data_IF_877492965896
#
_entry.id   IF_877492965896
#
_cell.length_a   1.000
_cell.length_b   1.000
_cell.length_c   1.000
_cell.angle_alpha   90.00
_cell.angle_beta   90.00
_cell.angle_gamma   90.00
#
_symmetry.space_group_name_H-M   'P 1'
#
loop_
_entity.id
_entity.type
_entity.pdbx_description
1 polymer ?
#
# COMPACT_ATOMS: atom_id res chain seq x y z
N UNK A 1 7.62 11.52 -23.93
CA UNK A 1 8.22 10.72 -22.66
C UNK A 1 8.46 11.77 -21.24
N UNK A 2 8.03 11.48 -20.68
CA UNK A 2 7.69 12.62 -19.28
C UNK A 2 8.64 12.05 -18.55
N UNK A 3 9.53 12.97 -17.64
CA UNK A 3 10.40 12.44 -16.74
C UNK A 3 9.56 12.81 -15.51
N UNK A 4 9.09 11.93 -14.33
CA UNK A 4 8.59 12.24 -13.13
C UNK A 4 9.22 11.43 -12.07
N UNK A 5 8.96 11.80 -10.85
CA UNK A 5 9.15 10.78 -9.99
C UNK A 5 7.44 10.63 -8.37
N UNK A 6 8.00 9.51 -8.17
CA UNK A 6 7.16 8.78 -7.55
C UNK A 6 6.78 9.98 -6.23
N UNK A 7 7.61 10.30 -5.35
CA UNK A 7 7.93 11.10 -4.24
C UNK A 7 8.17 12.60 -4.72
N UNK A 8 7.53 13.47 -4.02
CA UNK A 8 7.48 14.94 -4.09
C UNK A 8 8.65 15.75 -3.84
N UNK A 9 8.82 16.51 -4.53
CA UNK A 9 10.49 17.30 -4.00
C UNK A 9 10.53 17.65 -2.62
N UNK A 10 9.35 18.17 -2.22
CA UNK A 10 9.46 18.93 -1.23
C UNK A 10 8.64 17.51 0.03
N UNK A 11 8.44 16.67 -0.05
CA UNK A 11 8.30 15.25 1.24
C UNK A 11 9.52 15.33 1.71
N UNK A 12 9.52 14.96 3.14
CA UNK A 12 10.80 14.90 3.70
C UNK A 12 10.77 13.31 3.62
N UNK A 13 9.37 12.74 3.50
CA UNK A 13 9.98 10.82 3.51
C UNK A 13 10.71 10.73 2.16
N UNK A 14 11.74 9.99 2.05
CA UNK A 14 12.55 8.68 0.72
C UNK A 14 12.29 7.69 0.88
N UNK A 15 12.26 7.11 -0.42
CA UNK A 15 12.15 5.51 -0.61
C UNK A 15 13.72 4.95 -0.05
N UNK A 16 13.20 3.69 0.83
CA UNK A 16 14.48 3.45 1.57
C UNK A 16 15.52 2.87 0.80
N UNK A 17 16.97 3.03 1.30
CA UNK A 17 17.77 2.03 0.09
C UNK A 17 17.61 0.80 -0.41
N UNK A 18 17.07 -0.14 0.38
CA UNK A 18 16.92 -1.74 -0.09
C UNK A 18 15.70 -1.66 -1.29
N UNK A 19 14.79 -0.43 -1.09
CA UNK A 19 14.05 0.05 -1.91
C UNK A 19 13.57 0.37 -3.17
N UNK A 20 15.24 1.03 -3.12
CA UNK A 20 15.81 1.88 -4.36
C UNK A 20 15.84 0.76 -5.49
N UNK A 21 15.98 0.40 -6.97
CA UNK A 21 15.36 -0.19 -7.81
C UNK A 21 14.49 -1.28 -7.82
N UNK A 22 14.52 -1.31 -7.06
CA UNK A 22 12.98 -2.92 -6.60
C UNK A 22 11.50 -2.37 -6.85
N UNK A 23 11.17 -0.58 -7.49
CA UNK A 23 10.09 -0.19 -7.68
C UNK A 23 10.21 -0.27 -8.82
N UNK A 24 8.90 -0.19 -9.96
CA UNK A 24 8.55 -0.02 -11.31
C UNK A 24 7.28 0.96 -11.55
N UNK A 25 7.35 1.61 -12.21
CA UNK A 25 5.78 2.46 -12.90
C UNK A 25 5.75 1.58 -13.93
N UNK A 26 4.49 0.99 -14.42
CA UNK A 26 3.99 0.37 -15.16
C UNK A 26 2.58 1.09 -15.60
N UNK A 27 2.27 1.46 -16.96
CA UNK A 27 1.12 1.59 -17.83
C UNK A 27 1.06 0.78 -19.00
N UNK A 28 0.17 -0.05 -18.70
CA UNK A 28 -0.08 -1.19 -19.89
C UNK A 28 0.78 -2.39 -20.26
N UNK A 29 1.80 -2.04 -21.46
CA UNK A 29 2.36 -2.76 -21.35
C UNK A 29 3.80 -1.90 -21.63
N UNK A 30 3.78 -0.68 -20.61
CA UNK A 30 5.19 0.21 -20.84
C UNK A 30 5.36 -0.34 -19.38
N UNK A 31 6.54 -0.03 -19.02
CA UNK A 31 6.87 -0.16 -17.50
C UNK A 31 8.43 0.48 -17.55
N UNK A 32 9.03 1.27 -16.27
CA UNK A 32 10.17 1.90 -16.06
C UNK A 32 10.31 1.82 -14.92
N UNK A 33 11.51 1.11 -14.41
CA UNK A 33 12.18 0.86 -13.14
C UNK A 33 12.78 2.28 -12.52
N UNK A 34 12.31 2.99 -10.90
CA UNK A 34 12.26 4.07 -11.10
C UNK A 34 14.20 4.09 -10.30
N UNK A 35 14.45 5.17 -9.70
CA UNK A 35 15.72 5.44 -9.49
C UNK A 35 16.08 6.35 -7.98
N UNK A 36 16.97 6.61 -7.62
CA UNK A 36 17.57 6.66 -6.10
C UNK A 36 16.64 6.96 -5.41
N UNK A 37 16.53 8.30 -4.41
CA UNK A 37 15.91 8.53 -3.43
C UNK A 37 14.25 8.65 -3.15
N UNK A 38 14.13 9.43 -4.33
CA UNK A 38 12.93 10.45 -5.02
C UNK A 38 12.02 9.39 -5.88
N UNK A 39 13.05 7.71 -6.83
CA UNK A 39 12.22 7.42 -7.54
C UNK A 39 12.08 7.97 -8.70
N UNK A 40 13.17 8.39 -9.38
CA UNK A 40 12.74 9.18 -10.57
C UNK A 40 12.70 7.89 -11.76
N UNK A 41 11.83 8.00 -12.40
CA UNK A 41 11.79 7.42 -13.67
C UNK A 41 11.08 8.37 -15.18
N UNK A 42 11.02 7.43 -16.15
CA UNK A 42 11.01 7.95 -17.22
C UNK A 42 9.91 7.63 -18.34
N UNK A 43 9.23 7.52 -18.56
CA UNK A 43 7.80 6.67 -19.06
C UNK A 43 7.07 7.90 -20.13
N UNK A 44 6.53 6.61 -21.51
CA UNK A 44 5.56 7.71 -22.65
C UNK A 44 4.32 7.73 -21.71
N UNK A 45 4.49 8.91 -21.55
CA UNK A 45 2.75 8.91 -20.88
C UNK A 45 1.43 8.70 -21.72
N UNK A 46 0.62 8.36 -21.29
CA UNK A 46 -0.65 8.43 -22.23
C UNK A 46 -1.74 8.68 -20.58
N UNK A 47 -3.12 9.17 -21.10
CA UNK A 47 -4.10 9.14 -20.04
C UNK A 47 -4.50 7.82 -18.98
N UNK A 48 -3.38 6.30 -19.05
CA UNK A 48 -4.17 5.68 -18.45
C UNK A 48 -3.60 5.58 -17.12
N UNK A 49 -4.50 4.86 -16.07
CA UNK A 49 -3.65 4.49 -14.57
C UNK A 49 -2.13 4.42 -14.56
N UNK A 50 -1.44 4.47 -13.42
CA UNK A 50 -0.23 4.30 -13.35
C UNK A 50 -0.65 2.84 -12.15
N UNK A 51 0.09 2.05 -12.55
CA UNK A 51 0.53 0.99 -11.02
C UNK A 51 2.05 0.95 -10.67
N UNK A 52 2.35 1.10 -9.75
CA UNK A 52 3.71 0.86 -8.92
C UNK A 52 3.75 -0.42 -8.49
N UNK A 53 4.61 -1.18 -9.16
CA UNK A 53 4.94 -2.34 -8.73
C UNK A 53 6.18 -2.92 -8.17
N UNK A 54 6.08 -4.02 -7.50
CA UNK A 54 7.64 -4.10 -6.85
C UNK A 54 8.59 -5.54 -7.29
N UNK A 55 9.92 -5.00 -7.51
CA UNK A 55 10.58 -6.37 -8.07
C UNK A 55 10.67 -5.88 -9.68
N UNK A 56 9.44 -6.21 -10.20
CA UNK A 56 9.47 -6.23 -11.57
C UNK A 56 8.23 -5.48 -12.40
N UNK A 57 8.54 -5.33 -13.87
CA UNK A 57 7.34 -4.95 -14.20
C UNK A 57 6.25 -5.87 -14.16
N UNK A 58 5.29 -6.11 -14.06
CA UNK A 58 4.06 -6.99 -13.91
C UNK A 58 4.33 -7.51 -11.90
N UNK A 59 5.08 -7.20 -11.17
CA UNK A 59 4.78 -7.81 -9.93
C UNK A 59 4.46 -7.25 -8.95
N UNK A 60 4.36 -7.69 -8.10
CA UNK A 60 2.86 -7.52 -6.84
C UNK A 60 2.37 -5.63 -6.58
N UNK A 61 0.80 -5.33 -7.07
CA UNK A 61 0.72 -3.84 -6.78
C UNK A 61 0.93 -3.75 -5.59
N UNK A 62 1.64 -2.38 -5.76
CA UNK A 62 1.81 -1.58 -4.27
C UNK A 62 0.53 -0.17 -4.57
N UNK A 63 0.24 0.25 -5.35
CA UNK A 63 -0.11 1.74 -5.82
C UNK A 63 -0.91 1.64 -7.17
N UNK A 64 -2.42 1.89 -7.49
CA UNK A 64 -2.55 2.17 -8.76
C UNK A 64 -3.08 3.77 -8.85
N UNK A 65 -2.92 4.72 -9.36
CA UNK A 65 -3.58 5.49 -9.31
C UNK A 65 -3.62 6.20 -10.86
N UNK A 66 -4.79 7.20 -10.86
CA UNK A 66 -4.81 8.02 -12.40
C UNK A 66 -3.54 8.80 -12.52
N UNK A 67 -3.40 9.07 -13.75
CA UNK A 67 -2.53 9.52 -14.83
C UNK A 67 -1.96 10.84 -13.53
N UNK A 68 -0.67 11.66 -13.72
CA UNK A 68 -0.13 12.65 -13.42
C UNK A 68 -0.18 13.61 -13.81
N UNK A 69 -1.04 14.54 -12.98
CA UNK A 69 -1.63 16.00 -13.92
C UNK A 69 0.05 16.78 -13.68
N UNK A 70 1.27 16.40 -13.35
CA UNK A 70 2.65 17.10 -12.67
C UNK A 70 3.52 16.49 -12.68
N UNK A 71 4.54 16.51 -12.18
CA UNK A 71 6.22 16.04 -11.67
C UNK A 71 6.52 14.95 -10.53
N UNK A 72 5.10 14.98 -9.87
CA UNK A 72 5.03 13.41 -9.26
C UNK A 72 3.48 12.98 -8.66
N UNK A 73 3.76 11.48 -8.72
CA UNK A 73 2.87 10.54 -7.99
C UNK A 73 2.50 11.15 -6.44
N UNK A 74 3.08 11.79 -5.82
CA UNK A 74 2.97 12.26 -4.08
C UNK A 74 3.27 11.28 -2.92
N UNK A 75 3.69 9.97 -3.70
CA UNK A 75 3.79 8.88 -2.72
C UNK A 75 4.48 8.88 -1.66
N UNK A 76 3.97 8.37 -0.41
CA UNK A 76 4.96 8.62 1.03
C UNK A 76 4.97 7.30 1.76
N UNK A 77 5.29 6.33 0.53
CA UNK A 77 5.70 4.98 1.24
C UNK A 77 4.37 4.31 1.98
N UNK A 78 3.09 4.66 2.32
CA UNK A 78 2.28 4.22 2.68
C UNK A 78 0.87 3.72 1.72
N UNK A 79 0.37 2.72 1.73
CA UNK A 79 -0.48 1.81 1.29
C UNK A 79 -2.11 1.99 2.10
N UNK A 80 -3.48 2.01 1.42
CA UNK A 80 -4.23 1.66 2.03
C UNK A 80 -5.14 1.04 1.02
N UNK A 81 -5.90 -0.21 1.77
CA UNK A 81 -6.27 -1.18 0.92
C UNK A 81 -8.16 -1.20 1.50
N UNK A 82 -9.00 -1.36 1.14
CA UNK A 82 -10.41 -1.78 1.36
C UNK A 82 -10.51 -2.67 0.55
N UNK A 83 -10.87 -3.97 1.20
CA UNK A 83 -11.62 -5.38 0.33
C UNK A 83 -11.77 -6.66 0.87
N UNK A 84 -11.19 -7.78 0.40
CA UNK A 84 -11.50 -9.12 1.28
C UNK A 84 -10.21 -9.81 1.54
N UNK A 85 -9.92 -10.65 2.51
CA UNK A 85 -8.57 -11.01 2.76
C UNK A 85 -8.85 -12.66 1.59
N UNK A 86 -8.70 -12.77 0.40
CA UNK A 86 -8.17 -13.85 -0.16
C UNK A 86 -7.57 -14.98 -0.03
N UNK A 87 -6.08 -14.81 0.66
CA UNK A 87 -5.22 -16.05 1.17
C UNK A 87 -4.66 -15.17 2.10
N UNK A 88 -4.17 -16.26 2.88
CA UNK A 88 -2.97 -16.51 4.25
C UNK A 88 -2.23 -17.11 4.33
N UNK A 89 -0.89 -17.23 4.16
CA UNK A 89 0.52 -17.88 4.16
C UNK A 89 0.80 -17.74 5.52
N UNK A 90 1.02 -18.73 6.13
CA UNK A 90 1.94 -18.22 7.56
C UNK A 90 3.16 -19.38 6.77
N UNK A 91 4.22 -18.78 7.04
CA UNK A 91 5.69 -18.83 6.89
C UNK A 91 6.65 -18.74 8.06
N UNK A 92 7.29 -19.58 8.17
CA UNK A 92 8.51 -19.54 9.26
C UNK A 92 9.80 -19.82 8.44
N UNK A 93 10.68 -18.34 8.70
CA UNK A 93 11.73 -18.61 7.72
C UNK A 93 12.82 -18.02 8.41
N UNK A 94 14.29 -18.52 8.74
CA UNK A 94 15.40 -17.59 9.42
C UNK A 94 14.78 -17.73 10.87
N UNK A 95 13.98 -18.42 11.44
CA UNK A 95 13.53 -17.74 12.81
C UNK A 95 12.72 -16.95 12.88
N UNK A 96 12.05 -16.21 11.78
CA UNK A 96 10.76 -15.19 11.63
C UNK A 96 9.84 -16.04 11.18
N UNK A 97 8.48 -16.05 11.91
CA UNK A 97 7.31 -16.30 12.18
C UNK A 97 6.48 -14.82 11.38
N UNK A 98 6.04 -14.88 9.84
CA UNK A 98 5.46 -14.13 9.11
C UNK A 98 4.06 -14.68 8.75
N UNK A 99 2.58 -13.74 8.90
CA UNK A 99 1.57 -13.99 8.11
C UNK A 99 1.63 -12.91 6.90
N UNK A 100 1.51 -13.65 5.95
CA UNK A 100 1.01 -12.48 4.41
C UNK A 100 -0.08 -13.02 4.06
N UNK A 101 -1.03 -11.96 3.84
CA UNK A 101 -1.91 -11.86 3.35
C UNK A 101 -2.15 -11.14 2.20
N UNK A 102 -3.00 -11.62 1.18
CA UNK A 102 -3.14 -11.31 0.07
C UNK A 102 -4.75 -10.68 0.07
N UNK A 103 -4.95 -9.30 -0.24
CA UNK A 103 -6.24 -8.63 0.02
C UNK A 103 -6.35 -8.68 -1.74
N UNK A 104 -7.67 -8.79 -2.10
CA UNK A 104 -8.87 -8.12 -3.20
C UNK A 104 -9.31 -7.05 -2.75
N UNK A 105 -9.01 -6.24 -3.49
CA UNK A 105 -9.76 -5.10 -2.87
C UNK A 105 -9.10 -3.78 -3.94
N UNK A 106 -9.71 -2.41 -3.30
CA UNK A 106 -9.56 -1.25 -4.41
C UNK A 106 -8.69 -0.45 -3.18
N UNK A 107 -8.00 0.31 -3.59
CA UNK A 107 -7.32 1.57 -2.98
C UNK A 107 -7.99 2.62 -2.47
N UNK A 108 -7.39 2.77 -1.17
CA UNK A 108 -8.39 3.44 0.17
C UNK A 108 -7.86 4.87 -0.17
N UNK A 109 -8.83 6.33 -0.29
CA UNK A 109 -8.23 7.75 -0.89
C UNK A 109 -6.82 7.78 0.00
N UNK A 110 -5.84 8.40 -0.83
CA UNK A 110 -4.61 9.06 0.10
C UNK A 110 -5.09 9.79 1.54
N UNK A 111 -6.55 10.96 1.66
CA UNK A 111 -7.13 11.26 2.72
C UNK A 111 -8.27 9.85 3.91
N UNK A 112 -7.64 8.95 3.53
CA UNK A 112 -8.03 7.76 4.75
C UNK A 112 -7.91 7.62 6.04
N UNK A 113 -8.46 8.72 6.51
CA UNK A 113 -8.49 8.79 7.56
C UNK A 113 -8.42 7.97 8.82
N UNK A 114 -6.86 7.72 9.53
CA UNK A 114 -6.64 6.70 10.79
C UNK A 114 -7.14 7.46 11.62
N UNK A 115 -7.79 6.92 12.73
CA UNK A 115 -8.12 7.30 14.18
C UNK A 115 -7.30 8.72 14.46
N UNK A 116 -8.18 9.87 14.29
CA UNK A 116 -7.14 11.21 14.20
C UNK A 116 -6.22 10.71 16.14
N UNK A 117 -5.38 11.29 15.96
CA UNK A 117 -4.57 11.54 16.89
C UNK A 117 -4.46 12.63 17.75
N UNK A 118 -4.80 12.49 19.31
CA UNK A 118 -4.88 13.62 20.09
C UNK A 118 -4.20 15.22 19.64
N UNK A 119 -3.32 15.18 19.08
CA UNK A 119 -2.45 16.35 18.17
C UNK A 119 -3.22 17.10 16.99
N UNK A 120 -3.73 16.19 16.13
CA UNK A 120 -5.26 16.49 15.30
C UNK A 120 -6.67 17.13 15.18
N UNK A 121 -6.55 16.32 16.89
CA UNK A 121 -8.25 16.45 17.70
C UNK A 121 -8.08 17.97 17.91
N UNK A 122 -6.73 18.44 18.48
CA UNK A 122 -6.43 19.95 19.32
C UNK A 122 -6.50 21.21 17.86
N UNK A 123 -5.81 20.69 16.76
CA UNK A 123 -6.03 21.49 16.00
C UNK A 123 -6.91 21.67 14.97
N UNK A 124 -8.22 20.80 14.83
CA UNK A 124 -9.57 20.71 14.12
C UNK A 124 -10.68 20.27 14.87
N UNK A 125 -11.78 20.48 14.63
CA UNK A 125 -12.83 19.95 14.63
C UNK A 125 -12.88 18.73 14.04
N UNK A 126 -12.65 17.16 14.79
CA UNK A 126 -12.83 15.81 14.09
C UNK A 126 -14.27 15.77 13.34
N UNK A 127 -14.15 15.62 12.50
CA UNK A 127 -15.58 15.49 11.57
C UNK A 127 -15.38 13.95 10.48
N UNK A 128 -16.12 12.96 10.51
CA UNK A 128 -15.80 11.59 9.81
C UNK A 128 -15.93 11.99 8.47
N UNK A 129 -15.64 12.24 7.63
CA UNK A 129 -16.20 12.29 5.79
C UNK A 129 -16.28 10.89 5.00
N UNK A 130 -17.75 10.83 5.38
CA UNK A 130 -18.06 9.22 4.74
C UNK A 130 -17.55 8.74 3.28
N UNK A 131 -17.71 9.98 2.17
CA UNK A 131 -17.37 9.66 1.05
C UNK A 131 -15.99 9.44 1.01
N UNK A 132 -14.61 9.53 2.32
CA UNK A 132 -13.17 9.37 1.78
C UNK A 132 -13.10 7.96 2.58
N UNK A 133 -14.14 7.21 2.94
CA UNK A 133 -13.86 5.82 3.18
C UNK A 133 -14.76 4.76 2.53
N UNK A 134 -14.45 5.11 0.83
CA UNK A 134 -14.70 4.35 0.02
C UNK A 134 -13.29 3.82 -0.95
N UNK A 135 -13.36 2.67 -1.14
CA UNK A 135 -11.94 2.48 -1.98
C UNK A 135 -12.61 2.64 -3.30
N UNK A 136 -11.59 3.12 -4.26
CA UNK A 136 -11.31 3.68 -5.83
C UNK A 136 -10.71 2.63 -6.46
N UNK A 137 -11.46 2.25 -7.23
CA UNK A 137 -11.29 1.51 -8.58
C UNK A 137 -9.89 1.79 -9.19
N UNK A 138 -8.76 1.06 -9.92
CA UNK A 138 -9.59 -0.60 -10.50
C UNK A 138 -9.28 -1.65 -8.79
N UNK A 139 -9.78 -2.56 -8.60
CA UNK A 139 -9.67 -4.06 -7.97
C UNK A 139 -8.49 -4.38 -8.60
N UNK A 140 -7.12 -4.96 -7.20
CA UNK A 140 -6.28 -5.40 -7.62
C UNK A 140 -6.08 -6.60 -6.36
N UNK A 141 -5.13 -7.49 -6.54
CA UNK A 141 -4.76 -8.10 -5.39
C UNK A 141 -3.72 -7.54 -4.81
N UNK A 142 -3.27 -7.10 -3.46
CA UNK A 142 -2.23 -6.17 -2.74
C UNK A 142 -1.79 -7.28 -1.72
N UNK A 143 -0.68 -7.29 -1.30
CA UNK A 143 0.26 -8.12 -0.26
C UNK A 143 0.68 -6.92 0.81
N UNK A 144 0.27 -7.92 1.91
CA UNK A 144 0.82 -7.40 3.35
C UNK A 144 1.78 -8.59 4.27
N UNK A 145 2.17 -7.82 4.77
CA UNK A 145 2.95 -8.95 5.88
C UNK A 145 3.04 -8.33 7.37
N UNK A 146 2.54 -9.34 7.97
CA UNK A 146 2.56 -9.10 9.72
C UNK A 146 3.01 -10.07 10.19
N UNK A 147 3.73 -9.77 11.51
CA UNK A 147 4.23 -10.58 12.65
C UNK A 147 3.50 -11.88 12.53
N UNK A 148 3.44 -12.92 13.20
CA UNK A 148 2.92 -14.21 13.18
C UNK A 148 2.21 -13.87 14.55
N UNK A 149 2.25 -13.57 15.48
CA UNK A 149 2.46 -13.47 17.13
C UNK A 149 2.04 -12.19 16.92
N UNK A 150 1.03 -11.23 16.02
CA UNK A 150 0.53 -10.24 16.40
C UNK A 150 -1.20 -9.77 16.12
N UNK A 151 -2.06 -9.17 16.77
CA UNK A 151 -3.11 -8.85 16.79
C UNK A 151 -3.86 -8.60 15.45
N UNK A 152 -2.45 -8.06 14.47
CA UNK A 152 -2.97 -7.73 12.86
C UNK A 152 -3.25 -8.88 12.36
N UNK A 153 -1.94 -10.22 13.16
CA UNK A 153 -2.55 -11.82 11.94
C UNK A 153 -3.50 -12.14 12.31
N UNK A 154 -4.11 -12.35 13.55
CA UNK A 154 -5.44 -12.64 14.38
C UNK A 154 -6.25 -12.06 13.63
N UNK A 155 -6.74 -10.70 13.72
CA UNK A 155 -7.79 -10.02 12.67
C UNK A 155 -7.53 -10.28 11.23
N UNK A 156 -6.80 -10.76 10.64
CA UNK A 156 -6.46 -10.84 9.15
C UNK A 156 -7.32 -12.08 9.12
N UNK A 157 -6.55 -13.21 9.99
CA UNK A 157 -7.36 -14.32 9.88
C UNK A 157 -8.84 -14.70 10.32
N UNK A 158 -9.04 -14.14 11.53
CA UNK A 158 -10.89 -13.87 11.59
C UNK A 158 -11.51 -13.00 10.48
N UNK A 159 -11.06 -12.37 9.53
CA UNK A 159 -11.74 -11.59 8.47
C UNK A 159 -11.94 -12.77 7.44
N UNK A 160 -10.85 -13.53 7.12
CA UNK A 160 -10.78 -14.23 6.35
C UNK A 160 -11.85 -15.17 6.63
N UNK A 161 -11.67 -16.32 7.61
CA UNK A 161 -12.25 -17.10 8.31
C UNK A 161 -14.23 -16.52 8.31
N UNK A 162 -14.70 -15.50 8.47
CA UNK A 162 -15.76 -14.83 8.89
C UNK A 162 -16.31 -14.03 7.94
N UNK A 163 -15.77 -13.99 6.74
CA UNK A 163 -15.75 -13.50 5.40
C UNK A 163 -16.18 -11.79 5.54
N UNK A 164 -15.16 -11.04 6.72
CA UNK A 164 -15.07 -9.73 6.99
C UNK A 164 -14.71 -9.04 5.83
N UNK A 165 -15.13 -7.95 5.57
CA UNK A 165 -14.25 -6.90 4.67
C UNK A 165 -13.29 -6.16 5.89
N UNK A 166 -12.19 -5.81 5.24
CA UNK A 166 -11.21 -4.84 5.80
C UNK A 166 -10.53 -3.61 5.04
N UNK A 167 -10.33 -2.80 6.20
CA UNK A 167 -9.59 -1.73 5.37
C UNK A 167 -7.95 -2.14 6.35
N UNK A 168 -7.04 -2.59 5.27
CA UNK A 168 -5.42 -2.52 5.79
C UNK A 168 -4.87 -1.24 5.39
N UNK A 169 -3.87 -1.03 6.48
CA UNK A 169 -3.09 0.35 5.90
C UNK A 169 -1.50 -0.09 6.13
N UNK A 170 -0.75 -0.20 4.95
CA UNK A 170 0.93 -0.68 5.20
C UNK A 170 1.41 0.60 5.02
N UNK A 171 3.12 -0.10 5.27
CA UNK A 171 3.94 1.04 4.98
C UNK A 171 5.06 0.34 4.02
N UNK A 172 5.67 0.68 3.61
CA UNK A 172 7.18 0.26 3.02
C UNK A 172 8.15 0.12 4.56
N UNK A 173 8.54 -0.85 4.71
CA UNK A 173 8.89 -1.16 6.16
C UNK A 173 10.40 -0.59 6.24
N UNK A 174 10.45 -0.09 7.61
CA UNK A 174 11.69 0.49 7.98
C UNK A 174 13.07 -0.64 7.51
N UNK A 175 14.24 0.19 7.16
CA UNK A 175 15.43 -1.04 7.09
C UNK A 175 15.51 -1.37 7.72
N UNK A 176 15.64 -0.35 9.33
CA UNK A 176 16.36 -0.97 10.06
C UNK A 176 15.89 -2.62 10.99
N UNK A 177 14.92 -2.46 10.35
CA UNK A 177 14.00 -4.40 10.72
C UNK A 177 14.79 -5.41 9.78
N UNK A 178 15.71 -5.05 8.92
CA UNK A 178 16.14 -5.77 8.22
C UNK A 178 15.47 -7.02 7.75
N UNK A 179 13.84 -7.09 7.35
CA UNK A 179 12.95 -7.87 7.10
C UNK A 179 12.92 -8.02 5.58
N UNK A 180 13.61 -7.59 4.57
CA UNK A 180 14.05 -7.32 3.61
C UNK A 180 14.88 -7.90 2.74
N UNK A 181 15.56 -8.24 3.92
CA UNK A 181 16.79 -9.84 3.91
C UNK A 181 16.22 -11.03 3.75
N UNK A 182 15.04 -11.08 4.61
CA UNK A 182 14.38 -12.65 5.16
C UNK A 182 13.23 -12.57 4.09
N UNK A 183 12.39 -11.85 3.14
CA UNK A 183 11.15 -11.82 2.65
C UNK A 183 11.08 -10.47 1.84
N UNK A 184 11.29 -11.36 0.45
CA UNK A 184 10.96 -9.84 -0.43
C UNK A 184 9.96 -9.48 -0.43
N UNK A 185 9.05 -9.07 0.11
CA UNK A 185 8.03 -8.24 -0.42
C UNK A 185 7.68 -7.15 0.96
N UNK A 186 7.48 -5.90 0.19
CA UNK A 186 7.93 -4.48 0.73
C UNK A 186 6.86 -3.96 1.93
N UNK A 187 5.41 -4.32 1.87
CA UNK A 187 4.35 -3.74 2.66
C UNK A 187 4.22 -4.32 4.11
N UNK A 188 4.68 -4.27 5.62
CA UNK A 188 4.09 -4.40 6.89
C UNK A 188 3.38 -3.74 7.11
N UNK A 189 2.32 -4.30 7.53
CA UNK A 189 0.64 -3.96 7.73
C UNK A 189 1.01 -3.28 8.91
N UNK A 190 0.25 -1.77 9.02
CA UNK A 190 0.17 -1.23 10.10
C UNK A 190 -1.13 -0.87 10.77
N UNK A 191 -2.16 -1.31 10.17
CA UNK A 191 -3.23 -1.52 10.71
C UNK A 191 -4.51 -1.98 10.12
N UNK A 192 -5.05 -3.02 10.75
CA UNK A 192 -6.22 -3.67 9.81
C UNK A 192 -7.56 -3.04 11.17
N UNK A 193 -8.46 -2.68 10.11
CA UNK A 193 -10.05 -2.33 10.56
C UNK A 193 -10.89 -3.48 10.01
N UNK A 194 -11.99 -4.54 11.09
CA UNK A 194 -12.75 -5.13 10.40
C UNK A 194 -14.04 -4.25 10.09
N UNK A 195 -14.70 -4.57 9.10
CA UNK A 195 -15.75 -4.07 8.94
C UNK A 195 -16.83 -4.95 8.46
N UNK A 196 -18.39 -4.57 9.91
CA UNK A 196 -19.44 -5.20 9.36
C UNK A 196 -20.17 -5.49 8.65
N UNK A 197 -20.71 -6.63 8.46
CA UNK A 197 -21.52 -6.86 6.81
C UNK A 197 -22.97 -5.79 7.22
N UNK A 198 -23.02 -4.53 5.83
CA UNK A 198 -23.93 -4.18 6.07
C UNK A 198 -23.75 -2.35 5.62
N UNK A 199 -22.16 -2.39 5.86
CA UNK A 199 -22.10 -0.74 5.89
C UNK A 199 -21.36 -0.17 4.19
N UNK A 200 -21.13 -1.14 3.80
CA UNK A 200 -20.42 -0.96 2.30
C UNK A 200 -20.81 -1.80 1.53
N UNK A 201 -22.28 -1.52 0.44
CA UNK A 201 -22.56 -2.25 -0.13
C UNK A 201 -21.86 -2.27 -1.52
N UNK A 202 -20.69 -3.45 -1.72
CA UNK A 202 -20.40 -4.24 -2.64
C UNK A 202 -21.04 -4.52 -3.99
#
# INVERSE_FOLDING_TARGET
>A
MITAYLVAEDSVWHIPAYAQDMLWVQQEARAAQTSGPRGSFSLESTDEPITLTWGTAGGPSLLICEPIPGDSVGWQGTVGVGGFVERLHVLETHGLELVVAEIQGSLLPPNYRRLPTLAQMRESVFRRVTDADHPLPPEATYTFIAMADSIHAEYLHHAMVSELAVDCLGTLGPQQGHWHDIVGLPLLLDAVTLLAPGIHGF
#
